data_IF_423925799398
#
_entry.id   IF_423925799398
#
_cell.length_a   1.000
_cell.length_b   1.000
_cell.length_c   1.000
_cell.angle_alpha   90.00
_cell.angle_beta   90.00
_cell.angle_gamma   90.00
#
_symmetry.space_group_name_H-M   'P 1'
#
loop_
_entity.id
_entity.type
_entity.pdbx_description
1 polymer ?
#
# COMPACT_ATOMS: atom_id res chain seq x y z
N UNK A 1 33.54 37.84 -46.97
CA UNK A 1 32.17 37.60 -46.28
C UNK A 1 31.65 36.54 -46.39
N UNK A 2 31.97 34.91 -45.62
CA UNK A 2 30.53 34.03 -45.87
C UNK A 2 30.21 33.64 -44.45
N UNK A 3 29.21 34.30 -43.69
CA UNK A 3 28.27 34.12 -42.66
C UNK A 3 28.29 32.31 -42.60
N UNK A 4 29.01 31.73 -41.73
CA UNK A 4 28.66 30.41 -41.28
C UNK A 4 27.56 30.37 -40.58
N UNK A 5 26.47 29.92 -40.98
CA UNK A 5 24.99 29.94 -39.94
C UNK A 5 24.73 28.84 -39.40
N UNK A 6 25.18 28.52 -38.13
CA UNK A 6 25.58 27.95 -37.05
C UNK A 6 24.16 27.21 -36.59
N UNK A 7 23.19 26.24 -37.33
CA UNK A 7 21.65 25.69 -37.18
C UNK A 7 22.04 25.07 -35.90
N UNK A 8 21.39 25.87 -34.87
CA UNK A 8 21.19 25.66 -33.30
C UNK A 8 20.29 24.28 -33.57
N UNK A 9 20.41 23.16 -33.78
CA UNK A 9 19.64 21.84 -33.85
C UNK A 9 18.92 22.13 -31.85
N UNK A 10 17.91 22.42 -31.67
CA UNK A 10 17.58 22.30 -30.75
C UNK A 10 17.00 20.76 -30.34
N UNK A 11 17.81 20.17 -30.00
CA UNK A 11 17.43 18.66 -29.00
C UNK A 11 16.60 18.71 -28.50
N UNK A 12 14.96 18.72 -28.38
CA UNK A 12 14.11 18.43 -27.65
C UNK A 12 14.28 17.54 -26.80
N UNK A 13 14.84 17.52 -25.12
CA UNK A 13 15.02 16.65 -24.17
C UNK A 13 13.88 16.21 -23.92
N UNK A 14 13.89 15.05 -24.50
CA UNK A 14 12.53 14.03 -23.91
C UNK A 14 11.67 14.83 -22.72
N UNK A 15 10.93 15.32 -21.83
CA UNK A 15 9.84 15.89 -21.28
C UNK A 15 9.97 14.49 -20.33
N UNK A 16 10.03 13.85 -19.07
CA UNK A 16 10.17 12.88 -18.27
C UNK A 16 8.57 13.34 -17.87
N UNK A 17 7.38 12.89 -18.69
CA UNK A 17 6.38 13.27 -17.92
C UNK A 17 5.87 11.95 -17.10
N UNK A 18 5.50 12.41 -16.42
CA UNK A 18 5.37 11.72 -14.50
C UNK A 18 3.68 10.85 -14.94
N UNK A 19 4.07 9.70 -15.02
CA UNK A 19 2.44 8.82 -15.28
C UNK A 19 3.07 7.58 -14.25
N UNK A 20 2.69 7.54 -13.39
CA UNK A 20 2.51 5.92 -13.22
C UNK A 20 1.25 6.07 -12.16
N UNK A 21 0.92 4.52 -11.41
CA UNK A 21 -0.05 4.33 -10.88
C UNK A 21 0.23 2.37 -10.10
N UNK A 22 -0.48 1.96 -9.19
CA UNK A 22 -0.28 0.43 -8.45
C UNK A 22 -0.89 -0.11 -9.67
N UNK A 23 0.28 -1.03 -10.15
CA UNK A 23 0.38 -2.08 -11.14
C UNK A 23 -0.16 -3.65 -10.94
N UNK A 24 0.16 -3.61 -9.23
CA UNK A 24 0.40 -4.79 -8.35
C UNK A 24 0.39 -4.28 -7.18
N UNK A 25 -0.63 -5.19 -5.86
CA UNK A 25 -0.48 -5.32 -4.74
C UNK A 25 0.51 -7.36 -4.23
N UNK A 26 0.84 -6.91 -3.48
CA UNK A 26 1.17 -8.88 -3.13
C UNK A 26 1.66 -8.60 -1.43
N UNK A 27 1.40 -9.46 -1.02
CA UNK A 27 1.72 -9.84 0.71
C UNK A 27 3.08 -9.92 0.59
N UNK A 28 3.39 -9.52 1.71
CA UNK A 28 5.18 -9.79 2.28
C UNK A 28 4.76 -11.07 3.28
N UNK A 29 5.80 -11.69 3.08
CA UNK A 29 5.96 -13.01 4.41
C UNK A 29 7.24 -12.32 5.29
N UNK A 30 7.53 -13.12 6.27
CA UNK A 30 8.40 -12.68 7.59
C UNK A 30 9.19 -13.04 6.82
N UNK A 31 10.16 -13.16 5.98
CA UNK A 31 11.60 -13.80 5.14
C UNK A 31 11.14 -12.83 4.08
N UNK A 32 10.76 -11.37 3.80
CA UNK A 32 10.63 -10.74 2.93
C UNK A 32 10.24 -11.60 1.41
N UNK A 33 9.64 -12.76 1.43
CA UNK A 33 8.95 -13.19 0.24
C UNK A 33 7.27 -12.97 0.02
N UNK A 34 7.32 -12.78 -1.59
CA UNK A 34 6.05 -12.95 -1.91
C UNK A 34 5.41 -14.01 -2.17
N UNK A 35 4.19 -13.94 -1.49
CA UNK A 35 2.88 -15.22 -1.24
C UNK A 35 1.36 -14.43 -1.50
N UNK A 36 0.78 -15.86 -1.90
CA UNK A 36 -0.41 -15.56 -2.42
C UNK A 36 -0.81 -14.87 -3.72
N UNK A 37 -1.89 -14.88 -4.03
CA UNK A 37 -2.91 -14.19 -5.24
C UNK A 37 -2.36 -13.26 -5.07
N UNK A 38 -2.13 -12.17 -6.01
CA UNK A 38 -1.49 -10.69 -6.45
C UNK A 38 -3.16 -10.14 -6.71
N UNK A 39 -3.19 -8.71 -6.12
CA UNK A 39 -4.12 -8.04 -6.16
C UNK A 39 -3.74 -7.02 -6.82
N UNK A 40 -5.08 -6.15 -6.90
CA UNK A 40 -5.09 -5.12 -8.44
C UNK A 40 -5.82 -3.93 -7.86
N UNK A 41 -5.76 -2.59 -8.32
CA UNK A 41 -6.61 -1.17 -8.05
C UNK A 41 -7.89 -1.53 -8.69
N UNK A 42 -9.05 -0.59 -8.03
CA UNK A 42 -10.03 -0.38 -8.85
C UNK A 42 -9.85 -0.21 -10.06
N UNK A 43 -10.86 -0.97 -10.97
CA UNK A 43 -10.97 -0.12 -12.41
C UNK A 43 -10.03 -0.63 -13.57
N UNK A 44 -9.05 -1.45 -12.66
CA UNK A 44 -7.89 -1.76 -13.40
C UNK A 44 -7.47 -2.64 -14.65
N UNK A 45 -7.26 -1.87 -15.54
CA UNK A 45 -7.04 -2.43 -16.91
C UNK A 45 -5.39 -2.77 -17.21
N UNK A 46 -5.10 -4.01 -17.68
CA UNK A 46 -3.86 -4.34 -17.96
C UNK A 46 -3.26 -3.87 -19.04
N UNK A 47 -1.58 -3.65 -19.12
CA UNK A 47 -1.43 -3.10 -20.25
C UNK A 47 -1.32 -3.81 -21.59
N UNK A 48 -1.61 -5.16 -20.97
CA UNK A 48 -2.05 -6.57 -22.00
C UNK A 48 -3.27 -6.60 -23.18
N UNK A 49 -4.43 -5.31 -21.92
CA UNK A 49 -5.47 -5.87 -22.00
C UNK A 49 -5.90 -5.14 -23.52
N UNK A 50 -6.83 -5.25 -24.21
CA UNK A 50 -7.61 -4.43 -25.72
C UNK A 50 -8.15 -3.10 -24.45
N UNK A 51 -7.95 -2.33 -25.40
CA UNK A 51 -8.42 -0.85 -24.91
C UNK A 51 -7.50 0.03 -24.15
N UNK A 52 -6.34 -0.58 -23.53
CA UNK A 52 -5.68 -0.04 -22.42
C UNK A 52 -4.60 1.13 -23.01
N UNK A 53 -4.86 1.92 -22.28
CA UNK A 53 -3.89 3.43 -22.41
C UNK A 53 -3.74 3.78 -21.11
N UNK A 54 -2.39 4.46 -20.66
CA UNK A 54 -2.03 4.81 -19.46
C UNK A 54 -3.18 6.39 -18.30
N UNK A 55 -3.58 7.02 -19.42
CA UNK A 55 -4.89 7.73 -18.67
C UNK A 55 -5.76 7.28 -18.18
N UNK A 56 -6.59 5.96 -18.49
CA UNK A 56 -7.39 5.38 -17.98
C UNK A 56 -7.28 4.93 -16.38
N UNK A 57 -5.43 4.82 -15.99
CA UNK A 57 -4.95 4.68 -14.86
C UNK A 57 -4.48 5.39 -13.82
N UNK A 58 -3.99 6.18 -14.49
CA UNK A 58 -3.45 7.71 -14.24
C UNK A 58 -4.13 8.77 -13.33
N UNK A 59 -4.07 9.26 -12.54
CA UNK A 59 -5.05 10.15 -11.76
C UNK A 59 -3.73 11.00 -11.34
N UNK A 60 -3.57 12.07 -12.25
CA UNK A 60 -2.82 13.41 -11.49
C UNK A 60 -3.60 14.24 -11.06
N UNK A 61 -2.95 14.77 -10.04
CA UNK A 61 -3.62 16.62 -9.22
C UNK A 61 -2.68 17.38 -9.00
N UNK A 62 -3.07 18.71 -9.29
CA UNK A 62 -4.07 19.00 -9.32
C UNK A 62 -4.21 19.04 -10.82
N UNK A 63 -5.65 18.96 -11.41
CA UNK A 63 -5.79 18.50 -12.63
C UNK A 63 -5.89 19.80 -13.25
N UNK A 64 -6.38 21.10 -12.67
CA UNK A 64 -6.57 22.36 -13.07
C UNK A 64 -5.39 23.47 -12.18
N UNK A 65 -4.31 24.09 -12.68
CA UNK A 65 -3.58 24.88 -12.12
C UNK A 65 -2.09 24.60 -11.58
N UNK A 66 -1.43 25.03 -11.00
CA UNK A 66 -0.36 24.80 -10.46
C UNK A 66 -0.56 23.94 -9.10
N UNK A 67 -1.36 24.28 -8.13
CA UNK A 67 -1.47 23.67 -7.08
C UNK A 67 -2.60 23.37 -6.54
N UNK A 68 -2.85 22.62 -5.30
CA UNK A 68 -4.21 21.22 -4.75
C UNK A 68 -4.86 22.52 -4.75
N UNK A 69 -6.10 22.06 -4.64
CA UNK A 69 -7.57 22.91 -3.86
C UNK A 69 -8.14 21.72 -2.84
N UNK A 70 -8.82 22.07 -2.21
CA UNK A 70 -9.76 21.63 -1.33
C UNK A 70 -10.79 20.62 -2.38
N UNK A 71 -11.37 21.04 -3.33
CA UNK A 71 -11.84 20.24 -4.46
C UNK A 71 -11.38 19.46 -4.86
N UNK A 72 -10.40 19.09 -5.48
CA UNK A 72 -9.05 17.51 -6.11
C UNK A 72 -9.51 16.81 -5.40
N UNK A 73 -10.11 15.52 -6.33
CA UNK A 73 -10.50 14.59 -6.10
C UNK A 73 -9.22 13.41 -5.74
N UNK A 74 -8.89 12.65 -5.18
CA UNK A 74 -8.55 11.70 -4.53
C UNK A 74 -7.98 10.87 -5.41
N UNK A 75 -9.56 9.95 -6.13
CA UNK A 75 -9.40 9.10 -6.68
C UNK A 75 -9.60 9.74 -8.27
N UNK A 76 -9.00 8.89 -9.35
CA UNK A 76 -9.36 8.51 -10.97
C UNK A 76 -11.37 8.18 -10.85
N UNK A 77 -11.82 8.62 -11.76
CA UNK A 77 -13.50 8.54 -11.81
C UNK A 77 -13.56 7.12 -12.21
N UNK A 78 -12.87 6.15 -12.56
CA UNK A 78 -12.98 4.80 -12.59
C UNK A 78 -12.73 4.19 -11.47
N UNK A 79 -12.02 4.86 -10.37
CA UNK A 79 -11.44 4.37 -8.46
C UNK A 79 -12.41 5.03 -7.22
N UNK A 80 -13.81 5.11 -8.19
CA UNK A 80 -14.03 6.16 -7.07
C UNK A 80 -14.92 5.17 -6.42
N UNK A 81 -15.65 4.20 -7.36
CA UNK A 81 -16.71 3.12 -6.11
C UNK A 81 -15.60 1.78 -6.24
N UNK A 82 -16.27 1.51 -4.76
CA UNK A 82 -15.78 0.00 -4.52
C UNK A 82 -15.56 -0.93 -5.24
N UNK A 83 -15.26 -1.12 -6.73
CA UNK A 83 -15.40 -1.99 -7.86
C UNK A 83 -14.39 -2.69 -8.12
N UNK A 84 -13.69 -3.78 -8.79
CA UNK A 84 -13.12 -4.10 -9.54
C UNK A 84 -13.83 -4.51 -10.98
N UNK A 85 -12.69 -4.18 -11.61
CA UNK A 85 -13.11 -3.67 -13.30
C UNK A 85 -13.61 -5.35 -13.87
N UNK A 86 -12.95 -6.49 -13.21
CA UNK A 86 -13.24 -8.38 -13.35
C UNK A 86 -12.47 -9.24 -12.63
N UNK A 87 -13.02 -9.96 -12.78
CA UNK A 87 -12.68 -11.21 -11.57
C UNK A 87 -10.55 -11.59 -12.20
N UNK A 88 -10.62 -11.15 -13.45
CA UNK A 88 -9.34 -11.49 -13.71
C UNK A 88 -8.43 -10.11 -12.63
N UNK A 89 -9.06 -9.04 -11.90
CA UNK A 89 -8.25 -8.33 -11.29
C UNK A 89 -8.97 -7.76 -9.89
N UNK A 90 -8.71 -9.08 -9.32
CA UNK A 90 -9.12 -9.13 -7.70
C UNK A 90 -8.68 -8.26 -6.62
N UNK A 91 -9.85 -7.60 -5.92
CA UNK A 91 -8.49 -7.62 -4.61
C UNK A 91 -7.88 -8.05 -4.00
N UNK A 92 -6.48 -7.29 -3.15
CA UNK A 92 -5.26 -8.82 -2.53
C UNK A 92 -6.24 -8.71 -1.48
N UNK A 93 -6.20 -10.12 -1.26
CA UNK A 93 -6.20 -10.93 0.07
C UNK A 93 -5.44 -10.77 0.93
N UNK A 94 -5.28 -10.43 2.40
CA UNK A 94 -4.54 -9.99 2.92
C UNK A 94 -4.64 -10.84 4.74
N UNK A 95 -3.70 -10.72 5.22
CA UNK A 95 -3.25 -10.79 6.75
C UNK A 95 -3.77 -9.68 7.75
N UNK A 96 -4.24 -9.34 8.93
CA UNK A 96 -4.59 -8.10 9.35
C UNK A 96 -2.91 -7.79 10.75
N UNK A 97 -2.23 -6.93 10.56
CA UNK A 97 -0.63 -6.92 10.66
C UNK A 97 0.34 -7.28 10.03
N UNK A 98 -0.11 -8.23 8.79
CA UNK A 98 0.88 -7.93 7.61
C UNK A 98 0.97 -7.09 6.85
N UNK A 99 2.38 -7.10 6.39
CA UNK A 99 2.76 -6.77 5.18
C UNK A 99 2.72 -6.94 3.62
N UNK A 100 2.50 -5.77 3.44
CA UNK A 100 2.08 -5.54 1.58
C UNK A 100 2.87 -4.82 0.68
N UNK A 101 3.46 -5.32 -0.18
CA UNK A 101 4.19 -4.45 -1.52
C UNK A 101 2.66 -3.82 -2.32
N UNK A 102 2.50 -2.70 -2.83
CA UNK A 102 2.41 -2.34 -3.81
C UNK A 102 3.07 -1.64 -4.73
N UNK A 103 3.14 -2.17 -5.96
CA UNK A 103 4.43 -2.20 -6.95
C UNK A 103 3.56 -1.07 -8.07
N UNK A 104 4.44 -0.72 -8.88
CA UNK A 104 4.37 0.27 -9.86
C UNK A 104 5.42 0.39 -10.44
N UNK A 105 4.94 0.40 -12.07
CA UNK A 105 6.10 0.71 -12.88
C UNK A 105 6.28 2.31 -14.18
N UNK A 106 6.93 2.28 -14.89
CA UNK A 106 7.00 3.71 -15.50
C UNK A 106 8.23 4.86 -14.76
N UNK A 107 8.77 3.88 -13.76
CA UNK A 107 9.87 4.08 -13.71
C UNK A 107 11.33 5.01 -14.10
N UNK A 108 10.87 5.83 -15.02
CA UNK A 108 11.69 6.68 -15.62
C UNK A 108 12.29 7.50 -15.13
N UNK A 109 11.42 8.34 -13.74
CA UNK A 109 11.95 8.98 -12.88
C UNK A 109 13.05 8.56 -11.90
N UNK A 110 13.30 7.76 -11.73
CA UNK A 110 14.35 6.49 -11.21
C UNK A 110 15.44 6.49 -12.07
N UNK A 111 15.39 6.11 -13.25
CA UNK A 111 16.22 5.62 -13.94
C UNK A 111 16.43 6.55 -15.26
N UNK A 112 15.67 7.31 -15.49
CA UNK A 112 16.36 8.12 -16.93
C UNK A 112 17.10 9.27 -16.13
N UNK A 113 17.83 9.09 -15.65
CA UNK A 113 18.52 10.33 -14.49
C UNK A 113 18.79 11.60 -14.85
N UNK A 114 19.69 11.51 -16.48
CA UNK A 114 19.94 12.44 -17.32
C UNK A 114 18.77 13.43 -17.77
N UNK A 115 17.57 12.94 -17.50
CA UNK A 115 16.34 13.63 -18.03
C UNK A 115 15.28 13.96 -16.48
N UNK A 116 16.12 13.82 -15.23
CA UNK A 116 16.10 13.94 -14.04
C UNK A 116 15.52 15.76 -14.04
N UNK A 117 14.38 16.13 -14.14
CA UNK A 117 13.88 17.38 -14.07
C UNK A 117 13.99 18.48 -13.21
N UNK A 118 15.44 19.01 -13.42
CA UNK A 118 16.07 20.20 -12.52
C UNK A 118 14.93 20.80 -11.87
N UNK A 119 14.64 20.38 -10.19
CA UNK A 119 13.43 20.88 -9.50
C UNK A 119 12.92 19.88 -8.89
N UNK A 120 12.95 18.65 -9.64
CA UNK A 120 11.99 17.26 -8.92
C UNK A 120 13.06 17.03 -7.37
N UNK A 121 12.63 16.10 -6.48
CA UNK A 121 12.63 15.75 -5.25
C UNK A 121 13.65 14.37 -5.35
N UNK A 122 14.73 14.57 -4.68
CA UNK A 122 15.40 13.25 -4.49
C UNK A 122 14.97 11.92 -4.06
N UNK A 123 15.72 10.69 -4.62
CA UNK A 123 14.85 9.62 -4.67
C UNK A 123 13.49 9.66 -5.23
N UNK A 124 13.29 10.50 -6.53
CA UNK A 124 11.74 10.56 -7.10
C UNK A 124 10.88 10.87 -6.07
N UNK A 125 11.43 11.41 -5.03
CA UNK A 125 9.92 12.39 -4.22
C UNK A 125 9.07 11.00 -3.42
N UNK A 126 8.05 11.30 -2.68
CA UNK A 126 7.42 10.47 -1.28
C UNK A 126 6.13 10.14 -1.66
N UNK A 127 6.22 8.82 -1.27
CA UNK A 127 4.59 8.04 -1.66
C UNK A 127 4.27 8.22 -0.06
N UNK A 128 2.34 8.89 0.16
CA UNK A 128 2.38 8.42 1.37
C UNK A 128 1.18 7.24 1.10
N UNK A 129 0.60 6.22 1.99
CA UNK A 129 -0.33 5.11 1.88
C UNK A 129 -1.19 5.71 2.77
N UNK A 130 -2.60 5.90 2.70
CA UNK A 130 -3.64 5.77 3.70
C UNK A 130 -4.49 4.82 3.52
N UNK A 131 -5.39 4.78 4.48
CA UNK A 131 -6.63 3.40 4.85
C UNK A 131 -7.25 3.84 5.45
N UNK A 132 -8.45 3.18 5.37
CA UNK A 132 -9.93 3.25 5.93
C UNK A 132 -10.54 2.14 5.59
N UNK A 133 -12.03 2.36 6.85
CA UNK A 133 -12.97 1.65 6.45
C UNK A 133 -14.19 2.49 5.92
N UNK A 134 -13.94 3.35 5.40
CA UNK A 134 -15.25 4.52 5.53
C UNK A 134 -14.80 5.24 4.46
N UNK A 135 -14.44 4.79 3.23
CA UNK A 135 -14.17 5.48 2.40
C UNK A 135 -15.66 6.29 1.55
N UNK A 136 -15.26 7.42 0.62
CA UNK A 136 -16.21 8.24 -0.18
C UNK A 136 -15.91 8.29 -1.33
N UNK A 137 -16.61 7.95 -2.23
CA UNK A 137 -16.73 8.24 -3.55
C UNK A 137 -15.95 9.26 -4.09
N UNK A 138 -16.39 10.90 -3.26
CA UNK A 138 -15.87 12.03 -3.93
C UNK A 138 -14.59 12.43 -2.62
N UNK A 139 -13.69 11.52 -2.31
CA UNK A 139 -12.73 12.01 -1.58
C UNK A 139 -11.68 12.69 -2.06
N UNK A 140 -11.62 13.43 -1.21
CA UNK A 140 -11.11 14.90 -1.31
C UNK A 140 -9.23 14.54 -0.96
N UNK A 141 -8.28 15.00 -2.04
CA UNK A 141 -7.01 14.74 -2.12
C UNK A 141 -6.69 15.39 -0.31
N UNK A 142 -7.00 16.59 0.06
CA UNK A 142 -6.76 17.66 0.69
C UNK A 142 -7.09 16.64 2.66
N UNK A 143 -8.46 15.94 2.31
CA UNK A 143 -8.92 15.63 3.42
C UNK A 143 -7.81 14.69 3.67
N UNK A 144 -7.54 13.80 3.35
CA UNK A 144 -6.61 12.18 3.20
C UNK A 144 -5.44 12.93 3.89
N UNK A 145 -4.71 13.51 3.12
CA UNK A 145 -3.38 14.30 3.79
C UNK A 145 -3.37 14.62 4.82
N UNK A 146 -4.57 14.74 5.34
CA UNK A 146 -4.33 15.67 6.94
C UNK A 146 -4.38 14.34 7.98
N UNK A 147 -4.82 12.56 7.50
CA UNK A 147 -4.91 11.34 8.55
C UNK A 147 -3.51 11.75 9.03
N UNK A 148 -3.25 10.79 10.41
CA UNK A 148 -2.02 11.03 11.18
C UNK A 148 -2.03 9.25 11.35
N UNK A 149 -0.86 8.91 11.73
CA UNK A 149 -0.92 7.81 12.34
C UNK A 149 -1.83 6.58 13.32
N UNK A 150 -1.66 8.12 13.94
CA UNK A 150 -2.95 7.71 15.09
C UNK A 150 -4.39 8.30 14.90
N UNK A 151 -4.98 7.99 13.38
CA UNK A 151 -6.31 7.97 13.35
C UNK A 151 -6.94 9.75 13.89
N UNK A 152 -6.16 10.56 14.09
CA UNK A 152 -6.43 11.79 15.28
C UNK A 152 -6.65 13.08 13.52
N UNK A 153 -5.79 12.90 12.76
CA UNK A 153 -5.79 13.97 11.73
C UNK A 153 -7.35 13.88 10.64
N UNK A 154 -7.40 15.24 10.04
CA UNK A 154 -8.14 15.50 9.33
C UNK A 154 -9.87 15.42 10.12
N UNK A 155 -10.39 14.60 9.46
CA UNK A 155 -11.66 14.03 9.32
C UNK A 155 -12.14 12.51 10.21
N UNK A 156 -10.91 12.25 10.68
CA UNK A 156 -10.42 11.16 11.62
C UNK A 156 -10.95 9.58 11.16
N UNK A 157 -11.73 9.65 9.72
CA UNK A 157 -12.10 8.32 8.85
C UNK A 157 -10.69 7.32 8.62
N UNK A 158 -9.67 7.54 9.07
CA UNK A 158 -8.66 7.24 8.19
C UNK A 158 -7.12 7.13 8.76
N UNK A 159 -6.37 6.68 8.24
CA UNK A 159 -4.68 6.52 8.92
C UNK A 159 -4.22 6.51 8.10
N UNK A 160 -2.83 7.42 8.65
CA UNK A 160 -1.79 7.30 7.62
C UNK A 160 -0.86 5.92 8.03
N UNK A 161 -0.93 4.79 6.94
CA UNK A 161 -0.31 3.68 7.23
C UNK A 161 1.54 4.18 7.14
N UNK A 162 2.00 4.91 6.09
CA UNK A 162 3.49 4.53 6.20
C UNK A 162 3.98 5.89 4.89
N UNK A 163 5.31 6.46 5.49
CA UNK A 163 5.60 6.97 3.93
C UNK A 163 6.43 6.46 3.77
N UNK A 164 7.01 6.42 2.41
CA UNK A 164 8.37 5.42 1.54
C UNK A 164 9.03 6.76 0.34
N UNK A 165 10.37 6.54 0.32
CA UNK A 165 10.58 6.91 -1.06
C UNK A 165 10.29 6.39 -2.52
N UNK A 166 9.85 7.60 -3.53
CA UNK A 166 9.67 6.15 -4.60
C UNK A 166 10.29 5.54 -5.05
N UNK A 167 11.56 6.32 -5.16
CA UNK A 167 12.45 4.95 -5.79
C UNK A 167 12.99 4.13 -4.46
N UNK A 168 13.24 2.92 -4.77
CA UNK A 168 13.48 2.00 -3.98
C UNK A 168 14.91 1.52 -3.93
N UNK A 169 15.67 2.26 -4.13
CA UNK A 169 17.04 1.45 -4.44
C UNK A 169 17.38 0.37 -5.87
N UNK A 170 16.48 0.40 -5.93
CA UNK A 170 16.70 -1.47 -6.61
C UNK A 170 15.91 -1.13 -8.40
N UNK A 171 14.82 -0.51 -8.52
CA UNK A 171 14.02 -1.10 -9.51
C UNK A 171 14.67 -0.14 -10.64
N UNK A 172 13.91 -0.04 -11.80
CA UNK A 172 14.41 0.02 -12.92
C UNK A 172 13.49 -0.23 -14.32
N UNK A 173 13.66 1.08 -14.89
CA UNK A 173 13.02 1.20 -16.27
C UNK A 173 14.12 0.37 -17.09
N UNK A 174 14.13 -0.61 -18.42
CA UNK A 174 14.77 -0.90 -18.96
C UNK A 174 15.00 0.55 -20.48
N UNK A 175 16.32 0.80 -19.92
CA UNK A 175 16.58 1.99 -21.18
C UNK A 175 18.52 1.88 -20.70
N UNK A 176 19.14 2.83 -21.73
CA UNK A 176 20.32 3.09 -21.84
C UNK A 176 21.73 3.97 -20.76
N UNK A 177 20.58 4.33 -19.47
CA UNK A 177 21.09 5.14 -18.69
C UNK A 177 22.07 4.51 -17.68
N UNK A 178 22.97 4.90 -17.43
CA UNK A 178 23.91 4.02 -16.58
C UNK A 178 23.36 3.37 -14.97
N UNK A 179 22.67 4.28 -14.64
CA UNK A 179 21.97 3.76 -13.40
C UNK A 179 20.62 2.55 -13.86
N UNK A 180 20.19 2.70 -15.15
CA UNK A 180 19.12 1.37 -15.51
C UNK A 180 20.10 0.11 -15.86
N UNK A 181 21.20 0.40 -16.19
CA UNK A 181 22.27 -0.50 -16.87
C UNK A 181 22.81 -1.75 -15.66
N UNK A 182 22.73 -0.45 -14.52
CA UNK A 182 23.98 -0.85 -13.37
C UNK A 182 23.31 -1.88 -12.25
N UNK A 183 21.74 -1.39 -12.35
CA UNK A 183 20.52 -1.79 -11.27
C UNK A 183 19.90 -3.21 -12.34
N UNK A 184 19.63 -3.43 -13.45
CA UNK A 184 19.79 -4.30 -13.94
C UNK A 184 20.69 -5.45 -14.44
N UNK A 185 21.96 -4.86 -14.23
CA UNK A 185 22.96 -5.60 -13.83
C UNK A 185 23.09 -6.90 -12.94
N UNK A 186 23.08 -6.32 -11.56
CA UNK A 186 22.81 -5.94 -10.08
C UNK A 186 21.78 -7.04 -9.98
N UNK A 187 20.10 -6.83 -10.47
CA UNK A 187 19.19 -7.22 -9.97
C UNK A 187 18.16 -7.68 -11.35
N UNK A 188 18.90 -8.54 -12.23
CA UNK A 188 18.42 -8.72 -13.34
C UNK A 188 16.55 -9.80 -13.12
N UNK A 189 15.87 -8.72 -13.86
CA UNK A 189 14.08 -9.05 -13.70
C UNK A 189 14.01 -9.68 -15.24
N UNK A 190 12.86 -10.63 -15.45
CA UNK A 190 12.55 -11.33 -16.31
C UNK A 190 10.73 -11.34 -16.62
N UNK A 191 10.39 -11.12 -17.66
CA UNK A 191 8.98 -11.92 -17.75
C UNK A 191 8.37 -13.12 -16.47
N UNK A 192 7.37 -13.06 -16.16
CA UNK A 192 7.25 -14.45 -15.36
C UNK A 192 6.96 -15.58 -16.85
N UNK A 193 7.32 -16.61 -15.98
CA UNK A 193 7.41 -17.81 -17.32
C UNK A 193 8.46 -18.05 -17.94
N UNK A 194 9.24 -16.77 -18.41
CA UNK A 194 10.71 -16.62 -18.65
C UNK A 194 11.68 -17.42 -17.95
N UNK A 195 12.72 -18.37 -18.77
CA UNK A 195 13.51 -18.68 -17.76
C UNK A 195 14.50 -17.33 -17.22
N UNK A 196 14.89 -17.86 -15.94
CA UNK A 196 16.17 -16.56 -15.19
C UNK A 196 17.43 -17.20 -15.82
N UNK A 197 17.82 -17.03 -17.26
CA UNK A 197 19.25 -16.79 -17.38
C UNK A 197 19.76 -15.63 -18.35
N UNK A 198 20.92 -15.17 -17.91
CA UNK A 198 21.65 -13.99 -18.61
C UNK A 198 21.15 -12.58 -17.96
N UNK A 199 21.13 -11.84 -19.33
CA UNK A 199 20.81 -10.33 -18.72
C UNK A 199 19.09 -10.36 -18.56
N UNK A 200 18.99 -9.31 -17.58
CA UNK A 200 17.67 -9.23 -17.43
C UNK A 200 16.80 -8.53 -18.40
N UNK A 201 15.33 -8.82 -18.95
CA UNK A 201 15.24 -8.37 -20.06
C UNK A 201 13.72 -7.91 -20.05
N UNK A 202 13.29 -7.47 -18.63
CA UNK A 202 12.16 -6.88 -18.10
C UNK A 202 12.62 -6.12 -17.30
N UNK A 203 11.66 -4.88 -17.38
CA UNK A 203 11.86 -3.55 -15.81
C UNK A 203 11.28 -4.19 -14.26
N UNK A 204 12.28 -4.15 -13.39
CA UNK A 204 12.13 -4.04 -11.84
C UNK A 204 10.76 -3.10 -11.85
N UNK A 205 9.88 -3.38 -11.23
CA UNK A 205 8.77 -2.81 -10.84
C UNK A 205 9.26 -2.05 -8.95
N UNK A 206 9.25 -0.58 -9.53
CA UNK A 206 9.68 -0.01 -7.81
C UNK A 206 8.02 -0.35 -6.90
N UNK A 207 8.13 -0.54 -5.51
CA UNK A 207 7.62 -0.48 -4.21
C UNK A 207 7.36 0.50 -3.00
N UNK A 208 6.23 0.16 -2.76
CA UNK A 208 6.08 0.82 -1.45
C UNK A 208 5.46 -0.06 -0.34
N UNK A 209 6.52 -0.56 0.50
CA UNK A 209 5.58 -1.57 1.43
C UNK A 209 5.04 -0.37 2.83
N UNK A 210 3.76 -1.13 3.22
CA UNK A 210 3.27 -0.77 4.67
C UNK A 210 2.82 -2.31 5.43
N UNK A 211 2.85 -1.94 6.75
CA UNK A 211 2.59 -3.17 7.74
C UNK A 211 0.63 -2.37 7.90
N UNK A 212 0.00 -3.39 7.36
CA UNK A 212 -1.97 -3.04 8.06
C UNK A 212 -2.21 -2.99 8.74
N UNK A 213 -3.27 -2.37 9.73
CA UNK A 213 -3.58 -2.25 10.69
C UNK A 213 -3.85 -4.05 11.50
N UNK A 214 -3.28 -3.99 12.71
CA UNK A 214 -3.68 -4.94 13.26
C UNK A 214 -5.09 -5.35 13.41
N UNK A 215 -5.95 -4.55 14.00
CA UNK A 215 -7.05 -4.41 14.46
C UNK A 215 -8.57 -4.16 13.50
N UNK A 216 -7.82 -5.00 12.53
CA UNK A 216 -9.23 -4.32 11.24
C UNK A 216 -10.65 -5.54 10.92
N UNK A 217 -11.32 -5.92 12.35
CA UNK A 217 -12.84 -5.87 12.35
C UNK A 217 -13.50 -6.37 11.23
N UNK A 218 -13.51 -5.81 10.18
CA UNK A 218 -14.56 -5.27 9.35
C UNK A 218 -14.52 -6.79 8.43
N UNK A 219 -15.83 -7.02 7.56
CA UNK A 219 -16.13 -8.22 6.80
C UNK A 219 -16.07 -7.35 5.50
N UNK A 220 -16.29 -6.02 5.38
CA UNK A 220 -16.32 -4.93 3.91
C UNK A 220 -14.62 -4.83 3.73
N UNK A 221 -14.26 -4.61 2.59
CA UNK A 221 -13.49 -4.18 2.01
C UNK A 221 -12.58 -3.12 2.76
N UNK A 222 -11.21 -2.94 2.77
CA UNK A 222 -10.43 -2.22 3.21
C UNK A 222 -9.82 -1.31 1.94
N UNK A 223 -9.89 -0.02 2.24
CA UNK A 223 -9.58 0.65 1.65
C UNK A 223 -8.15 1.28 1.52
N UNK A 224 -7.12 1.19 0.56
CA UNK A 224 -5.90 1.97 0.77
C UNK A 224 -6.12 2.79 -0.63
N UNK A 225 -5.50 4.06 -0.34
CA UNK A 225 -4.57 5.32 -0.73
C UNK A 225 -3.63 5.29 -0.95
N UNK A 226 -2.72 5.23 -2.60
CA UNK A 226 -1.11 5.22 -2.62
C UNK A 226 -1.03 6.92 -3.10
N UNK A 227 -0.62 7.47 -2.33
CA UNK A 227 -0.41 8.99 -3.12
C UNK A 227 0.65 9.65 -3.05
N UNK A 228 1.80 9.66 -4.40
CA UNK A 228 2.91 9.98 -4.78
C UNK A 228 2.72 11.19 -4.76
N UNK A 229 3.87 12.24 -3.96
CA UNK A 229 4.19 13.28 -4.17
C UNK A 229 5.61 13.73 -5.16
N UNK A 230 5.26 14.97 -6.14
CA UNK A 230 6.28 14.71 -6.91
C UNK A 230 7.08 16.43 -7.85
N UNK A 231 6.87 16.98 -6.44
CA UNK A 231 6.72 18.59 -6.29
C UNK A 231 7.82 19.16 -7.85
N UNK A 232 7.69 20.22 -8.41
CA UNK A 232 8.64 21.20 -8.60
C UNK A 232 9.01 22.46 -7.75
N UNK A 233 10.15 22.18 -7.08
CA UNK A 233 10.88 23.49 -6.90
C UNK A 233 11.76 24.52 -7.60
N UNK A 234 10.73 25.77 -7.46
CA UNK A 234 11.16 27.12 -8.18
C UNK A 234 12.77 27.39 -7.87
N UNK A 235 13.21 26.95 -7.28
CA UNK A 235 14.81 27.70 -6.96
C UNK A 235 15.58 26.83 -7.70
N UNK A 236 15.59 25.37 -8.07
CA UNK A 236 15.88 24.70 -8.86
C UNK A 236 15.10 24.85 -10.44
N UNK A 237 14.63 24.93 -10.53
CA UNK A 237 13.93 25.27 -11.89
C UNK A 237 13.20 26.20 -11.82
N UNK A 238 13.64 27.64 -11.91
CA UNK A 238 12.87 29.15 -12.28
C UNK A 238 11.77 29.52 -13.25
N UNK A 239 12.19 28.84 -14.18
CA UNK A 239 11.30 28.90 -15.68
C UNK A 239 10.38 28.18 -15.62
N UNK A 240 9.68 26.81 -14.87
CA UNK A 240 8.63 26.09 -14.53
C UNK A 240 7.88 26.50 -13.57
N UNK A 241 8.66 27.17 -12.12
CA UNK A 241 7.98 27.85 -11.36
C UNK A 241 7.61 26.66 -10.23
N UNK A 242 6.88 26.88 -8.96
CA UNK A 242 6.53 26.04 -7.96
C UNK A 242 5.30 25.38 -8.57
N UNK A 243 5.30 24.21 -8.85
CA UNK A 243 4.33 23.38 -9.07
C UNK A 243 4.20 22.03 -7.87
N UNK A 244 2.60 22.02 -7.23
CA UNK A 244 2.25 20.94 -6.70
C UNK A 244 1.93 19.52 -8.43
N UNK A 245 2.66 18.20 -7.43
CA UNK A 245 2.22 17.06 -8.92
C UNK A 245 2.11 16.10 -8.05
N UNK A 246 1.00 15.38 -7.94
CA UNK A 246 0.37 14.07 -7.15
C UNK A 246 -0.22 12.95 -7.88
N UNK A 247 0.37 11.76 -8.04
CA UNK A 247 0.13 10.94 -8.43
C UNK A 247 -0.61 9.81 -7.70
N UNK A 248 -2.21 9.34 -7.61
CA UNK A 248 -3.26 8.86 -6.79
C UNK A 248 -3.32 7.71 -7.21
N UNK A 249 -3.50 6.55 -6.33
CA UNK A 249 -4.38 5.14 -6.90
C UNK A 249 -4.92 5.00 -5.61
N UNK A 250 -6.44 4.53 -5.82
CA UNK A 250 -7.00 4.05 -4.87
C UNK A 250 -7.94 2.50 -5.51
N UNK A 251 -7.93 1.70 -4.09
CA UNK A 251 -7.44 0.36 -4.31
C UNK A 251 -8.23 -0.19 -2.85
N UNK A 252 -8.53 -1.66 -3.21
CA UNK A 252 -9.47 -2.12 -2.11
C UNK A 252 -8.40 -3.31 -1.56
N UNK A 253 -8.51 -3.70 -0.33
CA UNK A 253 -8.19 -5.07 -0.51
C UNK A 253 -8.99 -5.73 0.55
N UNK A 254 -9.02 -7.36 0.70
CA UNK A 254 -9.86 -7.94 1.85
C UNK A 254 -9.05 -8.48 2.49
N UNK A 255 -9.82 -8.81 4.23
CA UNK A 255 -8.61 -9.17 4.91
C UNK A 255 -9.24 -11.00 5.17
N UNK A 256 -8.42 -11.38 5.21
CA UNK A 256 -8.52 -12.94 5.54
C UNK A 256 -7.25 -13.46 6.31
N UNK A 257 -7.80 -14.06 6.97
CA UNK A 257 -7.41 -14.96 8.18
C UNK A 257 -6.41 -16.06 7.60
N UNK A 258 -7.30 -16.70 6.15
CA UNK A 258 -6.68 -17.33 4.84
C UNK A 258 -5.82 -17.50 3.87
N UNK A 259 -4.55 -17.05 3.81
CA UNK A 259 -4.18 -16.59 2.38
C UNK A 259 -3.48 -17.80 1.52
N UNK A 260 -4.02 -18.49 0.41
CA UNK A 260 -3.35 -19.90 0.08
C UNK A 260 -1.96 -19.39 0.06
N UNK A 261 -1.06 -20.50 0.46
CA UNK A 261 0.54 -20.50 0.01
C UNK A 261 0.73 -20.81 -0.97
N UNK A 262 -0.11 -19.71 -2.51
CA UNK A 262 1.09 -20.41 -3.34
C UNK A 262 1.83 -19.50 -3.60
N UNK A 263 3.10 -20.53 -3.84
CA UNK A 263 4.68 -19.96 -3.67
C UNK A 263 4.82 -19.05 -5.22
N UNK A 264 5.43 -18.23 -4.96
CA UNK A 264 5.03 -17.03 -6.54
C UNK A 264 5.76 -18.12 -7.70
N UNK A 265 5.33 -18.43 -8.87
CA UNK A 265 5.68 -19.22 -9.89
C UNK A 265 5.06 -20.33 -10.11
N UNK A 266 3.86 -20.69 -8.99
CA UNK A 266 2.41 -21.75 -8.89
C UNK A 266 1.24 -20.83 -8.64
N UNK A 267 1.79 -19.54 -9.23
CA UNK A 267 0.24 -18.88 -9.18
C UNK A 267 -0.58 -19.54 -10.46
N UNK A 268 -1.10 -20.37 -10.66
CA UNK A 268 -2.09 -20.47 -11.86
C UNK A 268 -3.12 -19.37 -11.63
N UNK A 269 -2.55 -18.30 -12.23
CA UNK A 269 -3.48 -16.91 -12.78
C UNK A 269 -4.92 -17.69 -13.00
N UNK A 270 -5.78 -17.83 -12.01
CA UNK A 270 -6.72 -18.83 -12.33
C UNK A 270 -7.98 -18.03 -13.46
N UNK A 271 -7.67 -17.31 -13.31
CA UNK A 271 -8.60 -16.47 -14.70
C UNK A 271 -8.06 -15.71 -15.70
N UNK A 272 -6.74 -16.17 -16.54
CA UNK A 272 -5.85 -16.44 -17.69
C UNK A 272 -5.63 -14.65 -17.56
N UNK A 273 -5.12 -14.41 -16.22
CA UNK A 273 -3.98 -13.11 -16.59
C UNK A 273 -2.85 -12.90 -17.59
N UNK A 274 -2.90 -12.26 -18.92
CA UNK A 274 -1.83 -12.18 -19.35
C UNK A 274 -0.11 -12.20 -19.01
N UNK A 275 -0.12 -13.34 -18.76
CA UNK A 275 1.89 -13.04 -18.25
C UNK A 275 2.75 -11.82 -18.93
N UNK A 276 2.25 -11.45 -19.99
CA UNK A 276 2.93 -10.27 -20.12
C UNK A 276 3.55 -9.22 -19.13
N UNK A 277 2.25 -8.89 -18.74
CA UNK A 277 2.80 -7.75 -17.51
C UNK A 277 3.42 -8.32 -16.24
N UNK A 278 3.38 -9.32 -16.13
CA UNK A 278 3.80 -9.46 -14.83
C UNK A 278 5.13 -10.01 -15.03
N UNK A 279 6.20 -9.66 -14.03
CA UNK A 279 7.66 -10.10 -13.47
C UNK A 279 7.62 -11.30 -12.76
N UNK A 280 9.33 -12.05 -12.95
CA UNK A 280 9.32 -12.93 -12.21
C UNK A 280 9.89 -12.79 -10.64
N UNK A 281 9.96 -11.89 -10.51
CA UNK A 281 10.36 -11.12 -9.39
C UNK A 281 9.28 -11.46 -8.24
N UNK A 282 10.17 -12.23 -7.26
CA UNK A 282 9.76 -12.87 -6.01
C UNK A 282 9.67 -12.62 -4.35
N UNK A 283 10.78 -11.31 -4.44
CA UNK A 283 11.11 -10.48 -2.98
C UNK A 283 10.57 -9.42 -3.25
N UNK A 284 10.07 -9.08 -1.79
CA UNK A 284 10.27 -7.25 -1.53
C UNK A 284 11.90 -7.08 -1.49
N UNK A 285 11.76 -5.40 -1.18
CA UNK A 285 12.85 -4.73 -0.86
C UNK A 285 13.50 -5.55 0.52
N UNK A 286 14.95 -5.32 0.19
CA UNK A 286 15.72 -5.91 1.66
C UNK A 286 15.08 -4.87 3.43
N UNK A 287 14.63 -3.85 3.14
CA UNK A 287 14.17 -2.93 3.75
C UNK A 287 13.03 -3.07 4.45
N UNK A 288 12.15 -3.26 3.75
CA UNK A 288 10.45 -3.61 3.47
C UNK A 288 9.77 -3.44 5.11
N UNK A 289 10.30 -3.98 6.31
CA UNK A 289 9.72 -3.64 7.66
C UNK A 289 9.76 -1.91 7.81
N UNK A 290 11.16 -1.71 7.60
CA UNK A 290 11.46 -0.41 8.41
C UNK A 290 11.74 0.94 7.04
N UNK A 291 10.91 1.03 6.09
CA UNK A 291 11.25 1.83 4.65
C UNK A 291 10.34 3.01 5.39
N UNK A 292 11.39 4.14 4.99
CA UNK A 292 10.80 5.74 5.64
C UNK A 292 10.82 6.22 3.81
N UNK A 293 10.49 7.64 4.02
CA UNK A 293 11.00 8.69 3.01
C UNK A 293 11.64 9.40 3.63
N UNK A 294 12.50 10.84 2.87
CA UNK A 294 13.37 11.73 3.25
C UNK A 294 12.62 12.99 3.62
N UNK A 295 10.51 12.69 4.01
CA UNK A 295 10.01 13.44 4.36
C UNK A 295 8.87 12.63 5.01
N UNK A 296 8.36 12.73 5.75
CA UNK A 296 6.48 11.76 6.53
C UNK A 296 5.69 13.36 6.81
N UNK A 297 6.28 14.61 6.70
CA UNK A 297 5.06 15.83 6.69
C UNK A 297 5.01 15.93 5.54
N UNK A 298 4.04 15.69 4.97
CA UNK A 298 3.07 15.76 3.18
C UNK A 298 3.04 17.74 3.10
N UNK A 299 2.96 18.42 3.88
CA UNK A 299 3.06 19.66 4.02
C UNK A 299 4.98 20.34 3.20
N UNK A 300 5.79 19.46 3.87
CA UNK A 300 7.37 19.42 3.08
C UNK A 300 7.34 19.38 2.02
N UNK A 301 6.25 18.84 1.37
CA UNK A 301 6.35 18.31 -0.61
C UNK A 301 5.58 19.39 -1.40
N UNK A 302 4.91 20.15 -0.78
CA UNK A 302 3.95 21.20 -1.68
C UNK A 302 4.76 22.51 -2.20
N UNK A 303 4.39 22.32 -3.60
CA UNK A 303 4.94 23.48 -4.49
C UNK A 303 4.94 24.86 -3.59
N UNK A 304 4.25 24.67 -3.18
CA UNK A 304 4.11 26.71 -2.19
C UNK A 304 4.94 26.60 -1.51
N UNK A 305 5.44 25.47 -0.30
CA UNK A 305 6.23 25.66 0.39
C UNK A 305 7.83 25.64 -0.11
N UNK A 306 8.17 25.33 -0.78
CA UNK A 306 9.19 25.69 -1.66
C UNK A 306 9.57 27.44 -1.93
N UNK A 307 8.18 27.49 -2.30
CA UNK A 307 8.27 29.08 -2.74
C UNK A 307 8.14 29.84 -1.50
N UNK A 308 7.92 29.68 -0.47
CA UNK A 308 7.60 30.78 0.72
C UNK A 308 9.24 30.92 1.32
N UNK A 309 9.80 29.36 0.80
CA UNK A 309 11.30 29.84 1.09
C UNK A 309 12.23 30.94 0.65
N UNK A 310 11.57 31.58 -0.94
CA UNK A 310 12.40 32.78 -1.82
C UNK A 310 11.75 33.75 -1.29
N UNK A 311 10.83 34.31 -0.41
CA UNK A 311 10.46 35.71 -0.19
C UNK A 311 11.66 35.98 1.46
N UNK A 312 12.86 36.82 0.68
CA UNK A 312 13.37 37.59 2.08
C UNK A 312 11.62 38.57 2.54
N UNK A 313 11.52 38.03 3.58
CA UNK A 313 10.63 38.96 4.53
C UNK A 313 11.12 40.53 4.46
N UNK A 314 10.30 41.14 4.39
CA UNK A 314 10.51 42.75 3.79
C UNK A 314 10.92 42.86 5.38
N UNK A 315 12.07 43.40 6.04
CA UNK A 315 12.72 43.83 7.62
C UNK A 315 11.48 44.57 7.69
N UNK A 316 10.69 44.40 9.09
CA UNK A 316 9.85 45.66 9.29
C UNK A 316 11.01 46.96 9.45
N UNK A 317 10.83 48.14 8.91
CA UNK A 317 11.12 49.69 8.94
C UNK A 317 10.93 50.20 10.40
N UNK A 318 12.39 50.11 11.41
CA UNK A 318 12.34 51.32 12.46
C UNK A 318 10.91 51.70 13.20
N UNK A 319 11.16 50.85 14.29
CA UNK A 319 10.23 51.84 15.53
C UNK A 319 11.31 51.65 17.02
N UNK A 320 11.11 52.92 17.36
CA UNK A 320 12.60 53.24 18.38
C UNK A 320 12.39 52.53 19.65
N UNK A 321 13.36 51.96 20.75
CA UNK A 321 13.30 51.23 21.34
C UNK A 321 12.60 51.95 22.94
N UNK A 322 11.57 51.00 23.52
CA UNK A 322 11.53 51.26 24.84
C UNK A 322 12.24 50.78 25.79
N UNK A 323 12.61 51.87 26.60
CA UNK A 323 13.66 51.10 27.78
C UNK A 323 12.72 50.11 29.15
N UNK A 324 13.42 49.41 30.02
CA UNK A 324 13.55 49.19 31.08
C UNK A 324 12.47 47.84 31.70
N UNK A 325 12.42 47.18 32.05
CA UNK A 325 12.13 46.07 33.25
C UNK A 325 11.50 47.08 34.67
N UNK A 326 10.92 46.53 35.96
CA UNK A 326 11.65 45.31 36.26
C UNK A 326 11.06 44.85 36.42
N UNK A 327 11.40 43.20 37.42
CA UNK A 327 10.93 42.55 37.91
C UNK A 327 10.36 42.30 39.21
N UNK A 328 9.24 41.66 39.69
CA UNK A 328 10.19 40.83 41.16
C UNK A 328 9.72 39.49 40.91
N UNK A 329 10.98 38.81 41.72
CA UNK A 329 10.69 37.48 42.57
C UNK A 329 10.02 37.45 43.91
N UNK A 330 9.58 36.46 44.33
CA UNK A 330 9.80 35.68 45.86
C UNK A 330 9.07 34.11 45.25
N UNK A 331 10.26 33.44 45.84
CA UNK A 331 9.94 32.03 46.64
C UNK A 331 9.02 32.15 48.11
N UNK A 332 8.41 30.60 48.34
CA UNK A 332 8.98 29.74 48.99
C UNK A 332 7.93 28.82 49.36
N UNK A 333 7.95 27.67 49.75
CA UNK A 333 7.29 26.34 50.18
C UNK A 333 6.61 25.38 49.49
N UNK A 334 6.93 24.23 49.88
CA UNK A 334 6.46 22.81 49.57
C UNK A 334 5.14 22.63 50.75
N UNK A 335 3.93 21.59 50.59
CA UNK A 335 3.12 20.85 51.50
C UNK A 335 2.31 19.71 50.18
N UNK A 336 2.82 18.46 51.05
CA UNK A 336 2.57 17.28 50.49
C UNK A 336 0.89 17.07 50.64
N UNK A 337 0.26 16.49 49.62
CA UNK A 337 -1.47 15.70 50.50
C UNK A 337 -1.75 14.53 50.14
N UNK A 338 -1.50 13.45 50.25
CA UNK A 338 -1.99 12.08 49.99
C UNK A 338 -3.28 12.25 49.14
N UNK A 339 -3.40 10.58 48.28
CA UNK A 339 -4.44 10.73 47.33
C UNK A 339 -5.59 9.85 48.13
N UNK A 340 -6.58 9.87 47.73
CA UNK A 340 -8.11 9.32 48.05
C UNK A 340 -8.08 7.83 47.73
N UNK A 341 -8.83 6.84 48.92
CA UNK A 341 -9.00 5.45 48.28
C UNK A 341 -9.76 4.75 47.41
N UNK A 342 -8.97 3.65 46.47
CA UNK A 342 -9.71 2.75 45.69
C UNK A 342 -11.38 2.29 46.26
N UNK A 343 -12.16 2.33 45.13
CA UNK A 343 -12.93 1.00 45.18
C UNK A 343 -12.67 -0.68 45.42
N UNK A 344 -12.81 -1.29 46.32
CA UNK A 344 -13.56 -2.70 46.34
C UNK A 344 -14.33 -3.35 45.30
N UNK A 345 -14.60 -4.32 45.16
CA UNK A 345 -15.24 -4.97 43.84
C UNK A 345 -16.66 -5.51 44.94
N UNK A 346 -17.68 -5.39 44.61
CA UNK A 346 -19.04 -6.23 45.02
C UNK A 346 -19.65 -6.67 43.95
N UNK A 347 -19.51 -8.23 44.02
CA UNK A 347 -19.52 -9.59 43.73
C UNK A 347 -21.57 -9.58 43.43
N UNK A 348 -22.21 -9.27 42.81
CA UNK A 348 -23.58 -9.80 42.62
C UNK A 348 -24.08 -9.96 41.55
N UNK A 349 -24.04 -11.86 40.59
CA UNK A 349 -25.01 -11.84 39.47
C UNK A 349 -25.45 -13.10 39.97
N UNK A 350 -26.96 -13.30 39.99
CA UNK A 350 -27.78 -14.00 39.14
C UNK A 350 -29.01 -13.39 38.53
N UNK A 351 -29.53 -14.15 37.36
CA UNK A 351 -29.36 -15.30 36.46
C UNK A 351 -29.05 -14.92 34.96
N UNK A 352 -29.06 -16.35 34.75
CA UNK A 352 -28.95 -16.51 33.14
C UNK A 352 -30.51 -15.69 32.49
N UNK A 353 -30.46 -14.81 31.79
CA UNK A 353 -31.76 -14.97 30.38
C UNK A 353 -31.18 -15.03 29.45
N UNK A 354 -31.90 -16.21 29.02
CA UNK A 354 -32.83 -16.33 27.71
C UNK A 354 -33.75 -15.95 26.85
N UNK A 355 -33.42 -14.71 25.79
CA UNK A 355 -34.12 -14.46 25.22
C UNK A 355 -34.55 -15.65 24.19
N UNK A 356 -35.86 -15.85 24.29
CA UNK A 356 -37.22 -16.30 23.44
C UNK A 356 -37.22 -15.48 22.09
N UNK A 357 -36.97 -16.16 21.17
CA UNK A 357 -36.87 -15.72 19.65
C UNK A 357 -38.55 -15.78 19.12
N UNK A 358 -39.36 -14.83 19.77
CA UNK A 358 -40.59 -14.76 18.69
C UNK A 358 -40.45 -13.91 17.26
N UNK A 359 -39.93 -14.32 16.12
CA UNK A 359 -40.87 -14.07 15.10
C UNK A 359 -40.43 -15.13 14.16
N UNK A 360 -41.11 -15.36 12.72
CA UNK A 360 -41.10 -16.58 11.89
C UNK A 360 -40.96 -15.15 11.06
N UNK A 361 -39.90 -16.00 9.70
CA UNK A 361 -39.84 -15.01 8.39
C UNK A 361 -41.02 -15.18 8.09
N UNK A 362 -41.44 -14.02 7.25
CA UNK A 362 -42.40 -13.44 6.00
C UNK A 362 -41.59 -13.66 5.23
N UNK A 363 -42.43 -14.66 4.19
CA UNK A 363 -41.72 -14.94 2.65
C UNK A 363 -42.56 -13.48 1.60
N UNK A 364 -41.72 -12.17 1.29
CA UNK A 364 -42.06 -11.54 0.21
C UNK A 364 -42.00 -12.54 -1.18
N UNK A 365 -43.23 -12.84 -1.63
CA UNK A 365 -43.14 -13.17 -2.85
C UNK A 365 -43.20 -11.48 -3.69
N UNK A 366 -42.19 -11.07 -4.64
CA UNK A 366 -41.98 -10.05 -5.77
C UNK A 366 -42.91 -11.06 -6.97
N UNK A 367 -44.26 -10.36 -7.13
CA UNK A 367 -44.84 -10.48 -8.26
C UNK A 367 -44.46 -9.74 -9.69
N UNK A 368 -43.87 -11.00 -10.65
CA UNK A 368 -43.32 -10.04 -12.19
C UNK A 368 -44.62 -9.92 -12.64
N UNK A 369 -44.95 -9.66 -13.65
CA UNK A 369 -46.20 -9.22 -13.93
C UNK A 369 -45.70 -9.60 -15.43
N UNK A 370 -46.62 -11.00 -15.72
CA UNK A 370 -47.21 -11.59 -17.25
C UNK A 370 -48.45 -11.48 -17.31
N UNK A 371 -48.88 -11.81 -18.67
CA UNK A 371 -50.73 -11.59 -19.03
C UNK A 371 -50.98 -13.22 -19.21
N UNK A 372 -51.90 -13.18 -19.64
CA UNK A 372 -52.89 -13.91 -19.75
C UNK A 372 -53.10 -15.37 -20.36
N UNK A 373 -52.81 -16.68 -20.05
CA UNK A 373 -53.38 -17.28 -20.25
C UNK A 373 -53.02 -18.88 -20.38
N UNK A 374 -53.48 -19.85 -19.43
CA UNK A 374 -53.68 -21.28 -19.58
C UNK A 374 -53.83 -21.79 -17.96
N UNK A 375 -55.04 -22.45 -18.19
CA UNK A 375 -55.78 -23.63 -17.13
C UNK A 375 -54.53 -24.37 -16.65
N UNK A 376 -54.80 -24.83 -15.45
CA UNK A 376 -53.95 -26.25 -14.26
C UNK A 376 -54.14 -27.21 -14.73
N UNK A 377 -52.98 -28.42 -14.55
CA UNK A 377 -53.43 -29.71 -14.10
C UNK A 377 -51.96 -30.16 -13.64
N UNK A 378 -51.85 -30.77 -12.30
CA UNK A 378 -51.76 -32.12 -11.89
C UNK A 378 -50.23 -32.31 -11.52
N UNK A 379 -50.29 -32.25 -9.84
CA UNK A 379 -49.18 -33.17 -9.45
C UNK A 379 -48.19 -33.58 -9.90
N UNK A 380 -47.08 -32.86 -8.66
CA UNK A 380 -45.50 -34.21 -8.13
C UNK A 380 -45.46 -32.97 -7.55
N UNK A 381 -45.65 -33.08 -5.43
CA UNK A 381 -44.62 -32.73 -4.24
C UNK A 381 -43.93 -33.56 -3.90
N UNK A 382 -42.95 -32.99 -4.42
CA UNK A 382 -41.44 -33.04 -4.28
C UNK A 382 -40.51 -32.21 -2.89
N UNK A 383 -41.04 -32.31 -1.59
CA UNK A 383 -40.20 -31.95 -0.72
C UNK A 383 -39.01 -31.41 -0.62
N UNK A 384 -38.82 -30.06 -0.62
CA UNK A 384 -37.52 -29.73 -0.48
C UNK A 384 -37.00 -29.37 1.21
N UNK A 385 -35.96 -30.51 1.10
CA UNK A 385 -35.19 -30.47 2.48
C UNK A 385 -34.62 -29.58 2.36
N UNK A 386 -34.67 -28.66 3.45
CA UNK A 386 -33.52 -27.80 3.66
C UNK A 386 -32.70 -28.38 4.86
N UNK A 387 -31.45 -28.13 4.76
CA UNK A 387 -30.40 -28.44 5.94
C UNK A 387 -29.55 -26.89 6.77
N UNK A 388 -30.32 -27.02 7.74
CA UNK A 388 -29.88 -26.10 8.59
C UNK A 388 -28.70 -26.47 9.34
N UNK A 389 -27.57 -25.46 8.98
CA UNK A 389 -26.48 -26.02 9.67
C UNK A 389 -26.41 -25.05 10.93
N UNK A 390 -26.13 -25.54 11.93
CA UNK A 390 -25.99 -24.31 13.39
C UNK A 390 -24.56 -24.72 13.93
N UNK A 391 -23.54 -23.66 13.35
CA UNK A 391 -22.38 -23.59 14.32
C UNK A 391 -22.27 -23.27 15.37
N UNK A 392 -22.35 -23.85 16.95
CA UNK A 392 -22.05 -23.38 17.93
C UNK A 392 -20.77 -23.40 18.29
N UNK A 393 -20.00 -22.21 18.62
CA UNK A 393 -18.40 -21.80 19.09
C UNK A 393 -18.86 -22.26 20.53
N UNK A 394 -18.53 -23.28 21.44
CA UNK A 394 -18.01 -23.29 22.76
C UNK A 394 -16.85 -23.10 23.33
N UNK A 395 -16.45 -21.45 23.76
CA UNK A 395 -15.17 -21.62 24.27
C UNK A 395 -14.50 -22.35 25.95
N UNK A 396 -13.80 -23.01 25.47
CA UNK A 396 -13.48 -24.27 26.99
C UNK A 396 -12.45 -23.44 27.01
N UNK A 397 -12.03 -22.72 28.37
CA UNK A 397 -10.61 -22.25 29.18
C UNK A 397 -10.15 -22.85 29.60
N UNK A 398 -9.44 -23.79 28.83
CA UNK A 398 -8.11 -24.86 30.11
C UNK A 398 -7.29 -24.36 31.45
N UNK A 399 -8.10 -24.67 32.18
CA UNK A 399 -6.89 -24.27 33.46
C UNK A 399 -5.14 -24.10 33.31
N UNK A 400 -5.06 -23.30 33.94
CA UNK A 400 -2.79 -22.97 33.38
C UNK A 400 -2.07 -24.45 34.02
N UNK A 401 -1.53 -24.67 33.49
CA UNK A 401 -0.58 -26.01 33.71
C UNK A 401 0.54 -25.06 33.98
N UNK A 402 0.64 -25.01 35.60
CA UNK A 402 2.38 -24.32 35.64
C UNK A 402 3.00 -25.54 35.74
N UNK A 403 4.06 -25.58 34.81
CA UNK A 403 5.25 -26.63 34.50
C UNK A 403 6.23 -26.44 35.40
N UNK A 404 6.55 -27.25 36.32
CA UNK A 404 7.85 -27.10 37.45
C UNK A 404 9.40 -27.41 36.63
N UNK A 405 9.90 -27.03 36.56
CA UNK A 405 11.25 -27.22 36.04
C UNK A 405 12.00 -28.00 37.51
N UNK A 406 12.52 -29.39 37.25
CA UNK A 406 13.51 -29.22 38.02
C UNK A 406 15.01 -29.63 37.25
N UNK A 407 15.61 -29.38 37.80
CA UNK A 407 17.11 -29.40 37.39
C UNK A 407 17.58 -30.56 37.92
N UNK A 408 18.12 -31.64 36.84
CA UNK A 408 18.50 -32.79 37.26
C UNK A 408 20.04 -33.05 36.86
N UNK A 409 20.71 -33.56 37.70
CA UNK A 409 22.60 -33.26 37.66
C UNK A 409 23.14 -35.10 36.65
N UNK A 410 24.24 -34.41 36.05
CA UNK A 410 25.03 -35.83 35.59
C UNK A 410 24.58 -36.61 35.11
N UNK A 411 25.38 -36.92 33.68
CA UNK A 411 25.54 -37.94 32.66
C UNK A 411 25.76 -39.52 33.38
N UNK A 412 25.74 -40.65 32.35
CA UNK A 412 27.03 -41.25 31.90
C UNK A 412 27.12 -41.60 30.28
N UNK A 413 28.32 -41.44 29.49
CA UNK A 413 29.07 -41.71 28.90
C UNK A 413 28.16 -43.21 28.02
N UNK A 414 28.22 -42.94 26.90
CA UNK A 414 27.89 -44.63 25.92
C UNK A 414 28.19 -43.96 24.55
N UNK A 415 29.80 -44.52 23.95
CA UNK A 415 30.52 -45.02 22.32
C UNK A 415 29.95 -44.12 21.31
N UNK A 416 31.05 -44.00 20.71
CA UNK A 416 31.06 -43.46 19.22
C UNK A 416 31.11 -44.59 18.68
N UNK A 417 30.25 -44.53 17.16
CA UNK A 417 30.56 -45.87 16.18
C UNK A 417 31.39 -44.73 15.06
N UNK A 418 32.03 -45.12 14.08
CA UNK A 418 32.71 -44.37 13.20
C UNK A 418 31.52 -45.04 11.70
N UNK A 419 31.37 -44.12 10.78
CA UNK A 419 31.20 -44.10 9.54
C UNK A 419 32.33 -44.13 8.93
N UNK A 420 32.79 -44.96 7.75
CA UNK A 420 33.74 -45.45 6.61
C UNK A 420 32.87 -44.96 5.69
N UNK A 421 33.32 -43.91 4.63
CA UNK A 421 32.66 -43.89 2.99
C UNK A 421 34.12 -44.51 2.43
N UNK A 422 32.60 -45.30 1.45
CA UNK A 422 33.20 -46.44 0.53
C UNK A 422 33.10 -45.86 -0.94
N UNK A 423 33.73 -44.97 -1.26
CA UNK A 423 33.71 -44.51 -2.91
C UNK A 423 33.73 -45.92 -3.90
N UNK A 424 32.84 -45.55 -5.23
CA UNK A 424 32.88 -46.55 -6.19
C UNK A 424 33.59 -45.50 -7.33
N UNK A 425 34.36 -45.98 -8.08
CA UNK A 425 34.89 -45.58 -9.47
C UNK A 425 33.49 -45.90 -10.61
N UNK A 426 33.06 -45.17 -11.23
CA UNK A 426 32.87 -45.34 -12.89
C UNK A 426 33.90 -45.11 -13.28
N UNK A 427 34.59 -46.12 -14.13
CA UNK A 427 34.98 -46.41 -15.77
C UNK A 427 34.19 -46.20 -16.91
N UNK A 428 34.34 -44.95 -18.12
CA UNK A 428 34.07 -45.36 -19.48
C UNK A 428 34.23 -46.39 -19.79
N UNK A 429 33.45 -46.64 -21.01
CA UNK A 429 34.43 -47.30 -22.12
C UNK A 429 33.87 -46.36 -23.69
N UNK A 430 34.28 -46.33 -24.32
CA UNK A 430 34.65 -46.30 -25.52
C UNK A 430 33.87 -45.46 -26.74
#
# INVERSE_FOLDING_TARGET
MRLATLTMATVGLPAVLGHTWIEQLRNIDDNGNYFGEPGYPRGFIGKSDDGFNSPLMQQLVPQQGAFITPENLLCHERQRQQQQSSEQYPRLRAKAGGFIAMRYTENGHVSKVLIDPLGKPEHGGVIFVYGTTEPKEDEKLMDVLQWTQDGQGGDKRGVLLGANNFDDGRCYELNEQPIAQERAARIPNFHEGQVSNGKGNFQLPCETDVQLPKDVQSRKPYTLYWVWQWPTDPKKKPDAGAKDEYYTTCMDIEFSDTIAQVANGQVQYANGLNRGQQDAWTKAADNWKSRTADWTDWRKGQGINFATDSVAVPTPSNMPPANSAPTPSNTVAASLSDPPPAPTPTLSSAPSHIPTLTTRPQITSQASSQGPNKKPNDGNDDGETVFITVTTVQTVTAPVVTATVSVGTRMPYAHRHQFKPRGRYYRNPQ
#
